data_IF_803258143420
#
_entry.id   IF_803258143420
#
_cell.length_a   1.000
_cell.length_b   1.000
_cell.length_c   1.000
_cell.angle_alpha   90.00
_cell.angle_beta   90.00
_cell.angle_gamma   90.00
#
_symmetry.space_group_name_H-M   'P 1'
#
loop_
_entity.id
_entity.type
_entity.pdbx_description
1 polymer ?
#
# COMPACT_ATOMS: atom_id res chain seq x y z
N UNK A 1 15.37 -5.06 33.24
CA UNK A 1 15.85 -5.02 32.02
C UNK A 1 15.58 -3.32 31.59
N UNK A 2 16.57 -2.88 31.65
CA UNK A 2 16.57 -1.07 31.20
C UNK A 2 16.36 -1.25 30.17
N UNK A 3 14.86 -0.37 29.48
CA UNK A 3 14.38 -0.84 28.56
C UNK A 3 15.00 1.06 27.64
N UNK A 4 16.24 0.78 27.35
CA UNK A 4 17.08 2.08 26.24
C UNK A 4 16.20 2.55 25.06
N UNK A 5 16.01 3.11 24.74
CA UNK A 5 15.11 3.93 23.43
C UNK A 5 15.84 3.95 22.81
N UNK A 6 16.01 3.49 21.44
CA UNK A 6 17.27 3.88 20.33
C UNK A 6 17.78 5.62 20.11
N UNK A 7 18.85 5.86 19.75
CA UNK A 7 18.97 7.14 19.64
C UNK A 7 19.07 7.70 18.36
N UNK A 8 18.59 8.88 18.23
CA UNK A 8 17.93 9.18 17.22
C UNK A 8 18.53 9.56 15.80
N UNK A 9 19.90 9.06 15.82
CA UNK A 9 20.87 8.69 14.31
C UNK A 9 20.26 7.24 14.08
N UNK A 10 19.66 6.11 15.27
CA UNK A 10 18.98 5.06 14.56
C UNK A 10 18.29 4.68 13.60
N UNK A 11 17.68 6.15 13.42
CA UNK A 11 16.16 6.18 12.85
C UNK A 11 16.64 6.70 11.53
N UNK A 12 17.64 6.83 11.02
CA UNK A 12 18.16 6.98 9.98
C UNK A 12 18.17 5.24 9.08
N UNK A 13 18.50 4.69 9.64
CA UNK A 13 18.38 3.52 9.42
C UNK A 13 16.78 2.64 8.41
N UNK A 14 17.94 2.29 7.34
CA UNK A 14 16.42 1.87 6.35
C UNK A 14 15.91 0.97 7.51
N UNK A 15 16.24 0.10 8.08
CA UNK A 15 15.22 -0.95 9.18
C UNK A 15 14.73 -0.61 10.24
N UNK A 16 14.80 1.13 10.48
CA UNK A 16 13.83 1.51 11.55
C UNK A 16 12.94 2.57 10.75
N UNK A 17 13.52 3.73 10.10
CA UNK A 17 12.83 4.40 9.57
C UNK A 17 11.57 3.97 8.55
N UNK A 18 11.97 3.00 7.53
CA UNK A 18 10.69 2.58 6.66
C UNK A 18 9.58 2.24 7.13
N UNK A 19 9.44 1.11 8.25
CA UNK A 19 8.60 1.04 8.68
C UNK A 19 7.76 2.11 9.71
N UNK A 20 8.35 2.89 9.86
CA UNK A 20 7.81 4.51 10.61
C UNK A 20 7.29 4.95 9.17
N UNK A 21 7.44 4.85 8.53
CA UNK A 21 6.57 5.72 6.94
C UNK A 21 6.06 4.67 6.16
N UNK A 22 5.95 3.43 6.39
CA UNK A 22 5.08 2.33 6.20
C UNK A 22 3.70 2.49 7.26
N UNK A 23 4.21 2.91 8.51
CA UNK A 23 2.99 3.49 9.46
C UNK A 23 2.51 4.82 9.04
N UNK A 24 2.97 5.42 8.99
CA UNK A 24 1.91 6.56 8.25
C UNK A 24 1.75 6.41 7.18
N UNK A 25 2.20 5.86 6.23
CA UNK A 25 1.34 5.86 5.18
C UNK A 25 0.28 5.05 5.11
N UNK A 26 -0.09 4.19 5.65
CA UNK A 26 -0.89 3.02 6.38
C UNK A 26 -2.74 4.12 6.88
N UNK A 27 -1.87 4.98 7.59
CA UNK A 27 -2.89 5.48 7.99
C UNK A 27 -3.39 6.87 7.20
N UNK A 28 -2.39 7.42 6.72
CA UNK A 28 -2.66 8.34 5.46
C UNK A 28 -3.04 7.85 4.37
N UNK A 29 -3.36 6.74 4.13
CA UNK A 29 -4.22 6.02 2.97
C UNK A 29 -5.73 5.96 3.50
N UNK A 30 -6.27 5.74 4.49
CA UNK A 30 -7.44 5.64 5.24
C UNK A 30 -8.42 7.49 4.71
N UNK A 31 -7.29 8.01 4.01
CA UNK A 31 -8.19 9.51 3.96
C UNK A 31 -8.28 9.85 2.42
N UNK A 32 -7.80 8.14 1.79
CA UNK A 32 -7.94 8.24 -0.06
C UNK A 32 -8.92 7.15 0.02
N UNK A 33 -9.31 6.94 -1.26
CA UNK A 33 -10.32 5.98 -1.85
C UNK A 33 -9.35 4.88 -2.20
N UNK A 34 -10.25 3.83 -1.77
CA UNK A 34 -8.74 1.99 -2.06
C UNK A 34 -9.37 1.84 -3.49
N UNK A 35 -10.97 1.84 -3.29
CA UNK A 35 -11.27 1.62 -5.20
C UNK A 35 -11.96 2.48 -5.56
N UNK A 36 -11.72 2.52 -6.97
CA UNK A 36 -12.85 3.64 -7.83
C UNK A 36 -13.33 2.80 -8.88
N UNK A 37 -14.66 2.97 -9.22
CA UNK A 37 -15.27 2.63 -10.28
C UNK A 37 -15.84 3.14 -11.07
N UNK A 38 -15.46 3.28 -12.43
CA UNK A 38 -16.46 4.03 -13.25
C UNK A 38 -17.72 3.25 -14.08
N UNK A 39 -18.78 3.82 -14.28
CA UNK A 39 -20.00 2.94 -14.98
C UNK A 39 -20.14 3.38 -15.77
N UNK A 40 -20.40 3.12 -17.32
CA UNK A 40 -21.32 3.82 -18.33
C UNK A 40 -22.26 2.72 -18.42
N UNK A 41 -23.36 3.55 -18.47
CA UNK A 41 -24.60 3.33 -18.82
C UNK A 41 -25.45 3.05 -19.63
N UNK A 42 -26.55 2.70 -20.52
CA UNK A 42 -27.51 3.38 -21.43
C UNK A 42 -28.24 4.81 -21.48
N UNK A 43 -28.66 4.16 -19.62
CA UNK A 43 -29.76 5.68 -18.97
C UNK A 43 -28.81 6.66 -19.11
N UNK A 44 -27.42 6.75 -18.90
CA UNK A 44 -26.91 7.89 -18.76
C UNK A 44 -25.57 8.00 -19.52
N UNK A 45 -26.39 8.23 -21.19
CA UNK A 45 -25.33 8.25 -22.09
C UNK A 45 -24.64 9.10 -22.85
N UNK A 46 -24.42 10.68 -21.32
CA UNK A 46 -23.67 11.64 -21.57
C UNK A 46 -23.08 11.45 -20.77
N UNK A 47 -22.87 10.58 -19.38
CA UNK A 47 -22.09 10.98 -18.32
C UNK A 47 -21.56 9.73 -18.13
N UNK A 48 -20.45 9.19 -17.49
CA UNK A 48 -19.94 8.15 -16.76
C UNK A 48 -19.97 8.78 -15.31
N UNK A 49 -20.93 7.76 -14.63
CA UNK A 49 -20.89 7.62 -12.91
C UNK A 49 -19.34 7.01 -12.66
N UNK A 50 -19.29 8.27 -11.17
CA UNK A 50 -17.85 7.68 -10.80
C UNK A 50 -18.36 7.03 -9.30
N UNK A 51 -17.52 5.86 -9.03
CA UNK A 51 -17.48 5.89 -7.38
C UNK A 51 -16.15 5.42 -6.55
N UNK A 52 -16.14 6.03 -5.72
CA UNK A 52 -15.03 5.88 -5.02
C UNK A 52 -15.02 5.38 -3.60
N UNK A 53 -14.45 3.96 -3.15
CA UNK A 53 -14.84 3.44 -2.12
C UNK A 53 -13.66 3.52 -1.00
N UNK A 54 -14.11 3.91 0.18
CA UNK A 54 -13.10 4.09 1.43
C UNK A 54 -12.93 2.94 2.02
N UNK A 55 -11.77 2.66 2.70
CA UNK A 55 -11.32 1.54 3.71
C UNK A 55 -12.45 1.28 4.82
N UNK A 56 -13.22 2.36 5.07
CA UNK A 56 -14.27 2.07 6.10
C UNK A 56 -16.24 2.40 5.26
N UNK A 57 -16.90 2.26 5.89
CA UNK A 57 -18.18 1.97 5.15
C UNK A 57 -18.65 3.37 4.37
N UNK A 58 -18.05 3.97 3.90
CA UNK A 58 -18.08 5.64 3.52
C UNK A 58 -17.84 5.10 1.48
N UNK A 59 -18.95 5.49 0.59
CA UNK A 59 -18.68 5.81 -1.07
C UNK A 59 -19.07 7.26 -1.36
N UNK A 60 -18.40 7.73 -2.01
CA UNK A 60 -18.35 9.01 -2.61
C UNK A 60 -18.38 8.57 -4.02
N UNK A 61 -18.59 9.91 -4.84
CA UNK A 61 -19.13 10.31 -6.06
C UNK A 61 -20.37 9.66 -6.13
N UNK A 62 -20.87 9.27 -7.47
CA UNK A 62 -22.31 8.89 -8.22
C UNK A 62 -23.14 7.86 -7.36
N UNK A 63 -23.07 7.90 -6.21
CA UNK A 63 -23.41 6.59 -5.00
C UNK A 63 -24.90 7.08 -5.40
N UNK A 64 -25.81 7.98 -5.49
CA UNK A 64 -27.06 7.59 -5.44
C UNK A 64 -27.65 7.67 -6.90
N UNK A 65 -27.60 7.97 -7.74
CA UNK A 65 -27.26 7.36 -9.38
C UNK A 65 -27.07 6.25 -9.71
N UNK A 66 -25.91 5.26 -8.85
CA UNK A 66 -26.18 4.71 -8.90
C UNK A 66 -26.74 3.07 -8.43
N UNK A 67 -27.13 3.41 -6.73
CA UNK A 67 -27.54 2.58 -6.44
C UNK A 67 -29.10 3.16 -7.35
N UNK A 68 -29.39 3.55 -7.75
CA UNK A 68 -31.02 3.87 -8.73
C UNK A 68 -30.85 3.16 -9.93
N UNK A 69 -29.61 2.99 -10.67
CA UNK A 69 -29.56 1.80 -11.69
C UNK A 69 -29.46 0.35 -10.67
N UNK A 70 -28.64 -0.20 -10.19
CA UNK A 70 -28.06 -0.84 -9.48
C UNK A 70 -29.73 -1.88 -8.96
N UNK A 71 -30.43 -0.98 -8.51
CA UNK A 71 -32.31 -1.20 -8.36
C UNK A 71 -32.58 -1.98 -9.24
N UNK A 72 -32.34 -1.54 -11.01
CA UNK A 72 -32.79 -2.48 -11.71
C UNK A 72 -32.58 -3.59 -11.82
N UNK A 73 -31.10 -3.93 -11.75
CA UNK A 73 -30.49 -5.38 -11.55
C UNK A 73 -30.35 -6.63 -10.27
N UNK A 74 -31.61 -5.96 -9.65
CA UNK A 74 -31.39 -6.20 -8.17
C UNK A 74 -30.55 -6.19 -7.43
N UNK A 75 -29.30 -5.37 -7.78
CA UNK A 75 -27.62 -5.80 -6.65
C UNK A 75 -28.32 -4.12 -5.95
N UNK A 76 -27.61 -4.72 -4.63
CA UNK A 76 -27.19 -3.38 -3.45
C UNK A 76 -26.34 -3.05 -2.86
N UNK A 77 -26.09 -1.91 -2.46
CA UNK A 77 -25.21 -1.84 -1.75
C UNK A 77 -24.87 -2.22 0.07
N UNK A 78 -23.79 -3.15 -0.02
CA UNK A 78 -23.47 -4.07 1.43
C UNK A 78 -23.77 -3.34 2.82
N UNK A 79 -24.65 -4.15 3.48
CA UNK A 79 -24.57 -3.50 4.80
C UNK A 79 -23.42 -3.34 5.81
N UNK A 80 -22.86 -2.49 6.23
CA UNK A 80 -21.74 -2.21 7.31
C UNK A 80 -22.14 -3.12 8.58
N UNK A 81 -23.29 -3.02 9.10
CA UNK A 81 -24.14 -3.43 9.99
C UNK A 81 -23.64 -2.42 11.65
N UNK A 82 -22.43 -2.30 11.66
CA UNK A 82 -21.46 -1.87 12.77
C UNK A 82 -21.90 -0.01 12.50
N UNK A 83 -21.43 0.47 11.42
CA UNK A 83 -21.69 1.58 11.37
C UNK A 83 -21.91 2.23 10.34
N UNK A 84 -22.85 2.88 10.62
CA UNK A 84 -23.71 3.52 9.46
C UNK A 84 -23.24 4.36 8.42
N UNK A 85 -23.70 3.77 7.04
CA UNK A 85 -22.62 4.11 5.82
C UNK A 85 -23.44 5.40 5.48
N UNK A 86 -23.30 6.34 4.12
CA UNK A 86 -23.71 7.64 4.29
C UNK A 86 -24.69 7.29 2.96
N UNK A 87 -25.28 6.25 2.88
CA UNK A 87 -26.47 5.78 2.02
C UNK A 87 -27.19 5.05 3.05
N UNK A 88 -28.40 4.85 2.36
CA UNK A 88 -29.29 3.91 3.32
C UNK A 88 -29.30 2.40 2.67
N UNK A 89 -29.11 1.13 3.90
CA UNK A 89 -28.97 -0.01 3.04
C UNK A 89 -30.44 -0.53 2.80
N UNK A 90 -30.36 -1.37 1.64
CA UNK A 90 -31.45 -1.98 1.69
C UNK A 90 -31.81 -3.24 2.41
N UNK A 91 -33.29 -3.57 3.09
CA UNK A 91 -32.98 -5.17 3.49
C UNK A 91 -32.53 -6.29 2.97
N UNK A 92 -32.23 -6.06 1.72
CA UNK A 92 -32.23 -7.09 1.05
C UNK A 92 -30.47 -7.14 1.00
N UNK A 93 -29.58 -6.50 0.95
CA UNK A 93 -28.16 -5.84 0.85
C UNK A 93 -27.43 -7.31 2.17
N UNK A 94 -26.82 -7.43 1.69
CA UNK A 94 -26.01 -8.59 2.60
C UNK A 94 -25.16 -7.58 3.52
N UNK A 95 -24.92 -8.89 4.97
CA UNK A 95 -24.48 -7.83 5.58
C UNK A 95 -22.82 -8.32 5.78
N UNK A 96 -22.18 -6.87 6.06
CA UNK A 96 -20.75 -7.19 5.76
C UNK A 96 -19.54 -6.23 7.00
N UNK A 97 -20.37 -6.81 8.53
CA UNK A 97 -19.75 -6.57 9.57
C UNK A 97 -18.26 -5.74 9.09
N UNK A 98 -17.55 -6.79 8.56
CA UNK A 98 -15.83 -6.64 8.43
C UNK A 98 -15.73 -5.12 7.81
N UNK A 99 -16.01 -4.87 7.16
CA UNK A 99 -16.53 -3.24 6.30
C UNK A 99 -15.85 -2.19 7.55
N UNK A 100 -16.55 -2.08 8.30
CA UNK A 100 -16.75 -1.72 9.26
C UNK A 100 -15.75 -1.48 9.98
N UNK A 101 -14.64 -2.79 10.18
CA UNK A 101 -13.35 -2.91 10.99
C UNK A 101 -12.20 -2.77 9.93
N UNK A 102 -12.26 -2.20 9.12
CA UNK A 102 -11.03 -1.86 8.33
C UNK A 102 -9.86 -0.79 8.75
N UNK A 103 -10.47 0.49 9.18
CA UNK A 103 -9.44 1.27 9.82
C UNK A 103 -8.65 0.79 10.95
N UNK A 104 -9.66 -0.16 11.66
CA UNK A 104 -8.72 -0.28 12.70
C UNK A 104 -7.74 -1.92 12.68
N UNK A 105 -8.21 -2.47 11.16
CA UNK A 105 -6.91 -3.22 10.48
C UNK A 105 -5.57 -2.16 9.99
N UNK A 106 -6.07 -1.12 9.63
CA UNK A 106 -5.24 -0.49 8.87
C UNK A 106 -4.10 0.68 10.08
N UNK A 107 -5.21 0.83 11.28
CA UNK A 107 -4.28 1.63 12.75
C UNK A 107 -3.56 0.63 13.37
N UNK A 108 -4.07 -0.90 13.38
CA UNK A 108 -3.47 -2.00 14.22
C UNK A 108 -2.09 -2.09 13.54
N UNK A 109 -1.58 -2.36 12.36
CA UNK A 109 -0.80 -2.87 11.54
C UNK A 109 0.14 -1.41 11.69
N UNK A 110 -0.53 -0.07 11.30
CA UNK A 110 0.55 0.95 11.60
C UNK A 110 1.13 0.91 12.59
N UNK A 111 0.43 0.70 13.87
CA UNK A 111 0.99 0.95 15.15
C UNK A 111 2.04 0.01 15.77
N UNK A 112 1.45 -1.48 14.94
CA UNK A 112 2.86 -2.67 15.17
C UNK A 112 4.00 -2.28 14.23
N UNK A 113 3.63 -1.63 13.16
CA UNK A 113 4.87 -0.87 12.35
C UNK A 113 6.05 0.12 13.00
N UNK A 114 4.93 0.87 13.59
CA UNK A 114 5.95 2.01 14.77
C UNK A 114 6.42 1.15 15.77
N UNK A 115 5.51 0.28 16.58
CA UNK A 115 6.30 -0.41 17.92
C UNK A 115 7.72 -1.28 17.01
N UNK A 116 7.50 -1.75 16.28
CA UNK A 116 8.53 -2.83 15.87
C UNK A 116 9.60 -1.46 15.32
N UNK A 117 9.85 -0.54 14.72
CA UNK A 117 10.78 0.63 14.45
C UNK A 117 11.34 0.72 15.97
N UNK A 118 10.88 0.82 17.37
CA UNK A 118 11.04 1.12 18.28
C UNK A 118 12.04 0.12 18.74
N UNK A 119 12.13 -0.84 18.52
CA UNK A 119 12.43 -1.99 19.27
C UNK A 119 14.26 -2.06 19.60
N UNK A 120 14.22 -2.32 20.92
CA UNK A 120 16.00 -1.71 21.54
C UNK A 120 16.60 -2.87 20.84
N UNK A 121 17.19 -3.81 20.53
CA UNK A 121 17.58 -4.75 20.89
C UNK A 121 17.74 -5.24 18.97
N UNK A 122 18.78 -5.68 18.67
CA UNK A 122 18.87 -5.92 16.96
C UNK A 122 17.87 -7.62 17.07
N UNK A 123 18.24 -8.45 18.09
CA UNK A 123 17.61 -9.58 17.69
C UNK A 123 15.74 -9.38 17.98
N UNK A 124 15.31 -8.39 18.89
CA UNK A 124 14.02 -8.11 18.49
C UNK A 124 13.62 -7.70 17.47
N UNK A 125 13.70 -6.34 17.31
CA UNK A 125 13.65 -5.76 16.02
C UNK A 125 13.77 -6.74 14.80
N UNK A 126 14.89 -7.42 14.21
CA UNK A 126 14.88 -8.77 13.19
C UNK A 126 13.06 -9.25 13.51
N UNK A 127 13.35 -10.24 14.69
CA UNK A 127 11.94 -10.85 15.11
C UNK A 127 10.66 -9.61 14.90
N UNK A 128 10.45 -8.86 15.25
CA UNK A 128 9.78 -7.81 15.09
C UNK A 128 9.40 -7.63 13.40
N UNK A 129 10.47 -7.45 12.73
CA UNK A 129 10.13 -6.75 10.97
C UNK A 129 9.42 -8.23 10.76
N UNK A 130 10.18 -9.53 10.96
CA UNK A 130 9.53 -10.62 10.38
C UNK A 130 8.07 -10.70 10.63
N UNK A 131 7.89 -11.01 11.87
CA UNK A 131 6.22 -10.65 12.38
C UNK A 131 5.15 -9.68 11.59
N UNK A 132 5.87 -8.10 11.89
CA UNK A 132 5.04 -7.08 11.14
C UNK A 132 5.28 -8.12 9.33
N UNK A 133 6.00 -8.18 8.78
CA UNK A 133 5.81 -8.40 7.38
C UNK A 133 4.82 -9.40 7.30
N UNK A 134 4.86 -10.91 7.78
CA UNK A 134 3.71 -12.00 7.78
C UNK A 134 2.52 -11.63 8.41
N UNK A 135 2.21 -11.02 9.60
CA UNK A 135 1.19 -10.33 9.96
C UNK A 135 0.34 -9.32 9.44
N UNK A 136 1.23 -8.41 8.20
CA UNK A 136 0.85 -7.73 7.33
C UNK A 136 0.09 -8.34 6.12
N UNK A 137 1.24 -9.27 5.25
CA UNK A 137 0.52 -9.88 4.17
C UNK A 137 -0.61 -10.91 4.74
N UNK A 138 -1.10 -11.34 6.15
CA UNK A 138 -1.87 -11.77 6.28
C UNK A 138 -3.26 -10.99 6.65
N UNK A 139 -3.35 -10.15 7.62
CA UNK A 139 -4.30 -9.26 7.55
C UNK A 139 -4.92 -8.88 6.08
N UNK A 140 -3.63 -7.87 5.21
CA UNK A 140 -4.05 -7.58 3.80
C UNK A 140 -4.51 -8.40 3.63
N UNK A 141 -3.48 -10.05 2.93
CA UNK A 141 -4.39 -11.08 1.94
C UNK A 141 -6.02 -11.87 2.55
N UNK A 142 -6.14 -11.60 4.12
CA UNK A 142 -7.52 -12.33 4.49
C UNK A 142 -8.72 -11.16 4.05
N UNK A 143 -8.29 -9.24 4.21
CA UNK A 143 -9.21 -8.75 4.04
C UNK A 143 -9.58 -8.65 2.16
N UNK A 144 -8.60 -8.98 1.10
CA UNK A 144 -8.57 -9.30 -0.03
C UNK A 144 -9.60 -10.17 -0.52
N UNK A 145 -9.12 -11.55 0.48
CA UNK A 145 -10.08 -12.71 0.24
C UNK A 145 -11.67 -12.65 0.50
N UNK A 146 -11.52 -12.11 1.73
CA UNK A 146 -13.16 -11.21 2.35
C UNK A 146 -13.58 -10.66 1.23
N UNK A 147 -12.95 -9.60 0.63
CA UNK A 147 -13.68 -8.30 -0.54
C UNK A 147 -13.86 -9.10 -1.56
N UNK A 148 -13.16 -9.98 -1.94
CA UNK A 148 -13.81 -10.88 -3.23
C UNK A 148 -14.85 -11.98 -3.09
N UNK A 149 -14.94 -12.68 -1.66
CA UNK A 149 -16.08 -13.10 -1.05
C UNK A 149 -17.24 -12.67 -1.46
N UNK A 150 -17.18 -10.95 -0.45
CA UNK A 150 -18.66 -10.63 -0.14
C UNK A 150 -18.71 -9.95 -1.52
N UNK A 151 -18.37 -9.37 -2.70
CA UNK A 151 -18.26 -9.06 -3.88
C UNK A 151 -18.76 -10.28 -4.68
N UNK A 152 -18.82 -11.33 -4.52
CA UNK A 152 -19.29 -12.73 -5.25
C UNK A 152 -20.75 -12.87 -4.48
N UNK A 153 -20.92 -12.66 -3.43
CA UNK A 153 -22.11 -13.07 -2.47
C UNK A 153 -23.30 -11.73 -3.00
N UNK A 154 -22.48 -10.44 -2.63
CA UNK A 154 -23.28 -9.35 -3.55
C UNK A 154 -23.80 -9.38 -5.03
N UNK A 155 -22.66 -10.00 -5.63
CA UNK A 155 -23.39 -10.11 -7.35
C UNK A 155 -24.39 -11.43 -7.54
N UNK A 156 -24.72 -12.72 -6.42
CA UNK A 156 -25.32 -13.65 -6.69
C UNK A 156 -26.51 -13.63 -5.73
N UNK A 157 -26.45 -12.60 -5.29
CA UNK A 157 -27.96 -12.86 -4.40
C UNK A 157 -28.52 -11.45 -4.94
N UNK A 158 -28.74 -11.24 -6.06
CA UNK A 158 -29.72 -10.49 -6.98
C UNK A 158 -31.05 -10.63 -6.33
N UNK A 159 -31.87 -9.34 -6.35
CA UNK A 159 -33.12 -9.48 -5.74
C UNK A 159 -33.76 -10.06 -6.93
N UNK A 160 -35.26 -11.19 -6.98
CA UNK A 160 -35.43 -11.91 -7.90
C UNK A 160 -36.94 -11.34 -8.64
N UNK A 161 -36.86 -10.25 -8.11
CA UNK A 161 -38.33 -8.99 -8.19
C UNK A 161 -37.92 -8.04 -9.23
N UNK A 162 -36.85 -7.92 -9.41
CA UNK A 162 -36.18 -6.59 -10.18
C UNK A 162 -37.33 -6.08 -11.69
N UNK A 163 -36.64 -5.14 -12.07
CA UNK A 163 -37.57 -4.92 -13.00
C UNK A 163 -36.46 -5.58 -14.49
N UNK A 164 -35.46 -5.97 -13.90
CA UNK A 164 -34.60 -6.59 -15.44
C UNK A 164 -34.45 -8.23 -14.48
N UNK A 165 -35.15 -9.03 -15.17
CA UNK A 165 -35.13 -10.30 -14.72
C UNK A 165 -34.43 -10.78 -15.59
N UNK A 166 -33.92 -11.84 -15.60
CA UNK A 166 -32.63 -12.97 -15.89
C UNK A 166 -31.48 -12.42 -16.17
N UNK A 167 -30.90 -11.26 -15.16
CA UNK A 167 -29.39 -11.27 -15.16
C UNK A 167 -29.09 -12.16 -14.03
N UNK A 168 -27.97 -13.30 -15.00
CA UNK A 168 -27.05 -14.37 -14.77
C UNK A 168 -25.88 -13.46 -13.53
N UNK A 169 -25.82 -13.97 -12.02
CA UNK A 169 -25.10 -13.55 -11.12
C UNK A 169 -23.61 -13.35 -11.70
N UNK A 170 -22.86 -12.09 -11.13
CA UNK A 170 -22.01 -11.20 -11.66
C UNK A 170 -20.81 -11.47 -10.42
N UNK A 171 -19.53 -11.32 -10.61
CA UNK A 171 -18.37 -11.03 -9.55
C UNK A 171 -17.34 -9.54 -10.00
N UNK A 172 -17.81 -8.45 -9.72
CA UNK A 172 -17.79 -7.01 -9.56
C UNK A 172 -16.08 -7.44 -9.44
N UNK A 173 -14.56 -7.31 -10.55
CA UNK A 173 -13.96 -7.48 -10.71
C UNK A 173 -12.73 -6.76 -9.72
N UNK A 174 -12.04 -6.73 -8.46
CA UNK A 174 -11.24 -5.39 -8.26
C UNK A 174 -10.59 -4.75 -9.02
N UNK A 175 -10.07 -5.51 -10.63
CA UNK A 175 -9.38 -4.60 -11.19
C UNK A 175 -9.61 -5.04 -12.87
N UNK A 176 -9.91 -4.10 -13.40
CA UNK A 176 -10.18 -4.67 -15.27
C UNK A 176 -11.86 -4.11 -15.33
N UNK A 177 -12.28 -4.49 -16.34
CA UNK A 177 -13.41 -4.57 -16.70
C UNK A 177 -14.82 -5.18 -16.77
N UNK A 178 -15.93 -5.03 -16.54
CA UNK A 178 -16.81 -6.46 -16.85
C UNK A 178 -18.19 -5.23 -17.32
N UNK A 179 -19.36 -6.47 -18.16
CA UNK A 179 -20.26 -5.58 -18.61
C UNK A 179 -21.14 -6.85 -18.07
N UNK A 180 -22.29 -6.58 -17.37
CA UNK A 180 -23.76 -7.36 -16.78
C UNK A 180 -24.90 -6.33 -17.55
N UNK A 181 -25.90 -7.17 -18.04
CA UNK A 181 -26.63 -6.62 -19.28
C UNK A 181 -26.50 -5.46 -19.96
N UNK A 182 -26.59 -4.18 -19.74
CA UNK A 182 -26.49 -2.79 -20.53
C UNK A 182 -25.97 -1.91 -19.89
N UNK A 183 -24.86 -2.47 -18.94
CA UNK A 183 -23.92 -1.17 -18.08
C UNK A 183 -22.26 -1.73 -18.28
N UNK A 184 -21.63 -1.29 -18.56
CA UNK A 184 -20.20 -1.77 -18.55
C UNK A 184 -19.78 -0.69 -17.43
N UNK A 185 -18.84 -1.64 -16.86
CA UNK A 185 -18.09 -0.95 -15.12
C UNK A 185 -16.19 -1.14 -15.59
N UNK A 186 -15.40 0.13 -14.97
CA UNK A 186 -14.65 -0.33 -14.83
C UNK A 186 -14.11 0.17 -13.76
N UNK A 187 -13.14 -1.27 -13.34
CA UNK A 187 -12.37 -1.06 -11.95
C UNK A 187 -11.23 -0.77 -11.45
N UNK A 188 -11.05 0.08 -10.76
CA UNK A 188 -9.30 0.55 -10.79
C UNK A 188 -9.16 1.19 -9.30
N UNK A 189 -8.04 0.58 -8.92
CA UNK A 189 -7.28 0.86 -7.79
C UNK A 189 -7.39 2.54 -7.72
N UNK A 190 -8.05 3.02 -6.25
CA UNK A 190 -7.71 4.01 -5.84
C UNK A 190 -6.29 4.60 -5.03
N UNK A 191 -6.03 5.90 -5.03
CA UNK A 191 -4.90 6.30 -4.07
C UNK A 191 -4.08 5.68 -3.05
N UNK A 192 -5.69 5.61 -2.07
CA UNK A 192 -5.20 4.85 -1.24
C UNK A 192 -4.77 3.34 -0.90
N UNK A 193 -5.13 2.38 -1.89
CA UNK A 193 -4.67 0.99 -2.39
C UNK A 193 -3.23 1.13 -2.51
N UNK A 194 -2.98 2.28 -3.41
CA UNK A 194 -1.44 2.66 -4.14
C UNK A 194 -0.47 2.90 -3.03
N UNK A 195 -1.05 3.53 -1.73
CA UNK A 195 -0.45 3.74 -0.70
C UNK A 195 -0.25 2.62 0.54
N UNK A 196 -0.95 1.92 0.13
CA UNK A 196 -1.07 0.94 1.04
C UNK A 196 0.00 -0.35 0.34
N UNK A 197 0.20 -0.34 -0.79
CA UNK A 197 1.03 -1.34 -1.65
C UNK A 197 2.65 -0.68 -1.98
N UNK A 198 2.49 0.58 -1.49
CA UNK A 198 3.82 1.33 -1.17
C UNK A 198 4.19 1.02 0.06
N UNK A 199 3.94 0.65 1.06
CA UNK A 199 3.67 0.72 2.60
C UNK A 199 4.24 -0.79 2.45
N UNK A 200 3.25 -1.60 1.89
CA UNK A 200 4.02 -2.60 2.14
C UNK A 200 5.46 -3.23 1.27
N UNK A 201 5.40 -2.47 0.60
CA UNK A 201 7.04 -2.53 -0.52
C UNK A 201 7.97 -1.58 0.61
N UNK A 202 7.85 -0.46 1.22
CA UNK A 202 8.59 -0.84 2.09
C UNK A 202 9.07 -1.18 3.60
N UNK A 203 7.85 -2.04 3.82
CA UNK A 203 8.37 -3.19 4.92
C UNK A 203 8.84 -4.16 4.35
N UNK A 204 9.00 -4.95 2.84
CA UNK A 204 9.62 -5.74 2.55
C UNK A 204 11.13 -5.22 1.90
N UNK A 205 11.74 -3.91 1.89
CA UNK A 205 12.98 -3.14 1.63
C UNK A 205 13.23 -3.45 3.48
N UNK A 206 12.65 -2.87 4.23
CA UNK A 206 13.16 -2.62 5.52
C UNK A 206 13.60 -3.98 5.59
N UNK A 207 12.91 -5.64 5.94
CA UNK A 207 13.28 -6.89 6.35
C UNK A 207 14.23 -7.48 5.07
N UNK A 208 14.50 -6.38 4.12
CA UNK A 208 15.71 -7.08 2.92
C UNK A 208 16.74 -6.25 4.15
N UNK A 209 16.66 -4.91 4.63
CA UNK A 209 17.90 -4.58 4.96
C UNK A 209 18.03 -4.77 6.63
N UNK A 210 17.66 -5.91 7.02
CA UNK A 210 17.46 -6.28 8.38
C UNK A 210 18.66 -6.39 9.32
N UNK A 211 19.77 -6.71 8.23
CA UNK A 211 20.71 -7.43 8.89
C UNK A 211 21.45 -5.95 8.58
N UNK A 212 21.56 -5.13 7.74
CA UNK A 212 22.31 -4.00 8.06
C UNK A 212 22.28 -2.46 8.68
N UNK A 213 22.88 -2.22 8.85
CA UNK A 213 22.65 -0.58 9.13
C UNK A 213 22.61 0.49 8.47
N UNK A 214 22.66 0.18 6.98
CA UNK A 214 22.54 0.69 6.07
C UNK A 214 21.71 2.12 5.96
N UNK A 215 22.02 3.42 6.04
CA UNK A 215 20.83 4.77 5.57
C UNK A 215 20.77 4.76 4.67
N UNK A 216 19.44 5.81 4.38
CA UNK A 216 19.86 6.09 2.58
C UNK A 216 20.54 6.55 1.96
N UNK A 217 21.66 7.45 2.15
CA UNK A 217 22.21 7.86 1.92
C UNK A 217 23.46 7.32 1.55
N UNK A 218 23.61 5.92 2.40
CA UNK A 218 24.40 5.07 2.11
C UNK A 218 24.57 4.38 0.98
N UNK A 219 22.94 3.71 0.48
CA UNK A 219 21.95 3.10 -0.55
C UNK A 219 22.93 4.17 -1.75
N UNK A 220 21.97 5.14 -1.56
CA UNK A 220 22.40 6.57 -2.57
C UNK A 220 23.50 6.46 -3.00
N UNK A 221 24.74 6.56 -2.14
CA UNK A 221 26.02 6.49 -2.72
C UNK A 221 26.69 5.25 -3.20
N UNK A 222 26.09 4.51 -2.66
CA UNK A 222 26.25 3.09 -3.19
C UNK A 222 25.49 3.09 -4.71
N UNK A 223 24.90 3.27 -4.85
CA UNK A 223 23.74 3.59 -6.45
C UNK A 223 24.26 4.38 -7.42
N UNK A 224 24.89 5.59 -6.94
CA UNK A 224 25.51 6.92 -7.45
C UNK A 224 27.05 6.17 -8.24
N UNK A 225 27.44 5.46 -7.53
CA UNK A 225 29.03 4.79 -7.91
C UNK A 225 28.71 3.49 -8.43
N UNK A 226 27.68 2.91 -9.01
CA UNK A 226 27.30 1.78 -9.87
C UNK A 226 27.07 2.34 -11.02
N UNK A 227 26.22 3.71 -11.09
CA UNK A 227 25.33 4.69 -12.24
C UNK A 227 26.33 5.37 -12.67
N UNK A 228 27.86 5.24 -12.19
CA UNK A 228 28.96 6.05 -13.04
C UNK A 228 28.78 7.10 -13.16
N UNK A 229 28.03 8.47 -12.11
CA UNK A 229 28.21 9.85 -11.07
C UNK A 229 29.27 9.62 -10.69
N UNK A 230 30.32 9.30 -10.96
CA UNK A 230 31.61 9.13 -10.17
C UNK A 230 32.08 10.74 -9.61
N UNK A 231 32.21 11.42 -8.85
CA UNK A 231 33.00 12.56 -8.61
C UNK A 231 34.01 12.80 -9.35
N UNK A 232 33.81 13.77 -10.49
CA UNK A 232 34.76 14.93 -11.37
C UNK A 232 34.96 15.71 -10.16
N UNK A 233 36.69 15.48 -9.08
CA UNK A 233 37.13 16.50 -9.38
C UNK A 233 38.31 16.10 -8.61
N UNK A 234 39.47 15.16 -8.53
CA UNK A 234 40.89 15.78 -8.42
C UNK A 234 41.66 15.14 -8.96
N UNK A 235 42.65 16.72 -9.59
CA UNK A 235 43.77 16.32 -10.59
C UNK A 235 44.89 16.01 -9.60
N UNK A 236 45.61 14.60 -10.07
CA UNK A 236 46.76 14.25 -9.42
C UNK A 236 47.87 14.71 -10.02
N UNK A 237 48.66 15.86 -9.74
CA UNK A 237 49.73 16.79 -10.05
C UNK A 237 50.95 15.91 -9.28
N UNK A 238 51.60 15.03 -9.65
CA UNK A 238 53.12 14.41 -9.20
C UNK A 238 53.76 14.99 -10.71
N UNK A 239 54.89 16.05 -10.60
CA UNK A 239 56.17 15.98 -10.76
C UNK A 239 56.94 15.09 -10.03
N UNK A 240 58.03 14.40 -10.53
CA UNK A 240 58.82 13.80 -11.61
C UNK A 240 59.67 14.60 -10.88
N UNK A 241 60.70 13.56 -11.10
CA UNK A 241 62.25 13.37 -11.03
C UNK A 241 62.39 11.74 -10.71
N UNK A 242 63.52 11.54 -11.97
CA UNK A 242 64.13 10.29 -12.06
C UNK A 242 65.59 10.13 -11.08
N UNK A 243 65.95 9.01 -11.30
CA UNK A 243 67.36 8.62 -10.62
C UNK A 243 68.05 8.43 -11.70
N UNK A 244 69.19 9.26 -11.66
CA UNK A 244 70.65 8.90 -12.43
C UNK A 244 72.05 8.07 -11.79
N UNK A 245 72.52 7.05 -11.58
CA UNK A 245 73.82 6.71 -11.68
C UNK A 245 74.99 7.12 -10.67
N UNK A 246 74.93 6.26 -10.24
CA UNK A 246 76.54 5.99 -9.35
C UNK A 246 77.80 6.54 -10.09
N UNK A 247 78.66 7.08 -9.11
CA UNK A 247 79.92 6.98 -9.41
C UNK A 247 80.74 7.14 -7.85
N UNK A 248 81.61 6.11 -7.45
CA UNK A 248 82.82 6.48 -6.27
C UNK A 248 83.74 7.58 -6.19
N UNK A 249 84.37 8.00 -4.78
CA UNK A 249 85.48 8.36 -5.28
C UNK A 249 86.11 9.08 -3.65
N UNK A 250 86.71 8.14 -3.10
CA UNK A 250 88.19 8.70 -2.29
C UNK A 250 88.40 10.31 -1.62
N UNK A 251 88.91 10.27 -0.32
CA UNK A 251 89.86 10.90 0.34
C UNK A 251 89.79 12.38 0.76
N UNK A 252 89.67 13.06 2.17
CA UNK A 252 90.93 13.63 2.33
C UNK A 252 90.26 14.62 3.55
N UNK A 253 90.75 14.78 4.36
CA UNK A 253 91.23 15.49 5.93
C UNK A 253 90.19 16.05 6.48
#
# INVERSE_FOLDING_TARGET
MDYEIPEKSAFLELRRGLPLLAAALFVAALLFPMWRIAVDAVQYPQTTLHLELYAYPRIAGDYGEMASLNKYIGFYYPDPVYWQPNYEPHPRAIDVPEWSLGPLAFIAVSACAAFVALAPDTKRLKRGLIAQLVGTAAVFGVMLADIQYRLYQAGHTLDPDAPVMGVDGFTPPLWGSYEVANITSYSRFGVGAYMSMLAVGLLVVAFYFRDSDATARDVARAWLSRVGVGDDEEPDSSPGDEPVGTEDAEAGR
#
